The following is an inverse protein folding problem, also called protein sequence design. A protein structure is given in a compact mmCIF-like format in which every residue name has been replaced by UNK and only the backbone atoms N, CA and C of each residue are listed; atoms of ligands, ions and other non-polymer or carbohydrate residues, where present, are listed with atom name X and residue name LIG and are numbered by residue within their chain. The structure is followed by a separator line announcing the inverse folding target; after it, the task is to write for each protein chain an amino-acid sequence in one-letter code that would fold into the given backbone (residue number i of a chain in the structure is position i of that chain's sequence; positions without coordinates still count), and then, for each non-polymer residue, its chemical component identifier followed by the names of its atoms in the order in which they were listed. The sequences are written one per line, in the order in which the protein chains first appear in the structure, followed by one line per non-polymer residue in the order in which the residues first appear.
data_IF_342863561362
#
_entry.id   IF_342863561362
#
_cell.length_a   1.000
_cell.length_b   1.000
_cell.length_c   1.000
_cell.angle_alpha   90.00
_cell.angle_beta   90.00
_cell.angle_gamma   90.00
#
_symmetry.space_group_name_H-M   'P 1'
#
loop_
_entity.id
_entity.type
_entity.pdbx_description
1 polymer ?
#
# COMPACT_ATOMS: atom_id res chain seq x y z
N UNK A 1 -13.24 -23.47 13.24
CA UNK A 1 -12.67 -22.53 13.77
C UNK A 1 -13.78 -21.40 14.47
N UNK A 2 -13.11 -20.98 15.77
CA UNK A 2 -13.74 -19.42 16.53
C UNK A 2 -14.78 -19.02 15.84
N UNK A 3 -14.02 -18.35 14.18
CA UNK A 3 -14.80 -17.21 13.72
C UNK A 3 -14.63 -15.76 14.23
N UNK A 4 -13.29 -15.51 15.00
CA UNK A 4 -12.83 -14.67 16.08
C UNK A 4 -12.55 -13.46 15.19
N UNK A 5 -12.05 -13.80 13.87
CA UNK A 5 -11.28 -13.00 12.70
C UNK A 5 -11.70 -13.01 11.49
N UNK A 6 -11.90 -12.32 10.77
CA UNK A 6 -12.24 -12.44 9.24
C UNK A 6 -11.78 -12.92 8.37
N UNK A 7 -10.72 -11.53 8.64
CA UNK A 7 -9.22 -11.54 7.67
C UNK A 7 -7.86 -11.58 8.49
N UNK A 8 -6.77 -12.37 7.98
CA UNK A 8 -5.09 -11.73 8.20
C UNK A 8 -4.15 -11.59 7.40
N UNK A 9 -2.95 -10.86 7.53
CA UNK A 9 -2.35 -10.23 6.76
C UNK A 9 -0.44 -10.27 6.91
N UNK A 10 -0.16 -9.48 6.03
CA UNK A 10 1.11 -9.87 6.77
C UNK A 10 1.66 -8.40 6.19
N UNK A 11 2.89 -7.29 7.38
CA UNK A 11 2.99 -6.63 7.79
C UNK A 11 4.60 -6.97 7.39
N UNK A 12 5.17 -5.73 6.14
CA UNK A 12 6.87 -5.92 5.84
C UNK A 12 7.67 -4.39 5.79
N UNK A 13 8.38 -4.07 5.48
CA UNK A 13 9.32 -3.01 5.42
C UNK A 13 9.68 -3.02 4.41
N UNK A 14 10.32 -3.87 3.95
CA UNK A 14 11.37 -3.86 2.51
C UNK A 14 11.09 -5.17 1.50
N UNK A 15 10.52 -6.22 2.35
CA UNK A 15 10.47 -7.71 1.51
C UNK A 15 9.62 -6.97 0.34
N UNK A 16 8.28 -6.80 0.12
CA UNK A 16 7.87 -6.81 -0.65
C UNK A 16 7.53 -5.70 -1.51
N UNK A 17 8.70 -4.57 -1.70
CA UNK A 17 9.07 -3.55 -2.05
C UNK A 17 10.69 -3.31 -2.72
N UNK A 18 11.57 -4.62 -2.50
CA UNK A 18 13.04 -4.57 -2.63
C UNK A 18 12.69 -5.37 -4.14
N UNK A 19 14.32 -5.17 -4.97
CA UNK A 19 14.26 -6.49 -6.22
C UNK A 19 14.22 -7.82 -5.80
N UNK A 20 13.98 -8.39 -7.02
CA UNK A 20 13.84 -10.29 -6.68
C UNK A 20 15.30 -10.96 -6.19
N UNK A 21 15.88 -10.16 -6.59
CA UNK A 21 17.46 -10.82 -6.06
C UNK A 21 18.20 -10.31 -5.01
N UNK A 22 17.45 -9.63 -4.20
CA UNK A 22 17.80 -8.92 -2.56
C UNK A 22 17.05 -10.24 -1.74
N UNK A 23 18.34 -10.33 -0.82
CA UNK A 23 18.05 -11.16 0.21
C UNK A 23 16.13 -11.38 1.49
N UNK A 24 16.08 -9.92 1.41
CA UNK A 24 14.74 -9.85 2.07
C UNK A 24 13.64 -9.92 0.61
N UNK A 25 13.36 -10.30 -0.14
CA UNK A 25 12.58 -10.55 -1.42
C UNK A 25 11.65 -11.47 -0.79
N UNK A 26 10.39 -10.84 -0.66
CA UNK A 26 9.47 -11.99 -0.66
C UNK A 26 8.05 -12.08 -1.95
N UNK A 27 8.05 -12.77 -2.18
CA UNK A 27 7.20 -13.09 -3.37
C UNK A 27 5.64 -12.71 -3.29
N UNK A 28 5.00 -12.08 -3.55
CA UNK A 28 3.18 -12.10 -3.00
C UNK A 28 2.11 -13.28 -3.80
N UNK A 29 3.14 -13.67 -4.71
CA UNK A 29 2.40 -14.58 -5.32
C UNK A 29 2.46 -16.06 -4.53
N UNK A 30 3.83 -16.29 -3.99
CA UNK A 30 3.95 -17.39 -3.21
C UNK A 30 3.12 -17.16 -1.49
N UNK A 31 3.31 -16.58 -1.10
CA UNK A 31 2.26 -15.85 -0.16
C UNK A 31 1.03 -16.14 -0.39
N UNK A 32 0.22 -16.07 -1.30
CA UNK A 32 -1.02 -16.06 -1.70
C UNK A 32 -1.45 -17.58 -1.93
N UNK A 33 0.05 -18.05 -2.65
CA UNK A 33 -0.15 -19.86 -3.34
C UNK A 33 -0.38 -20.44 -1.76
N UNK A 34 0.56 -20.06 -0.42
CA UNK A 34 0.96 -21.08 0.66
C UNK A 34 -0.23 -20.85 1.77
N UNK A 35 -0.94 -19.64 1.45
CA UNK A 35 -2.35 -19.39 2.07
C UNK A 35 -3.17 -19.93 1.73
N UNK A 36 -3.64 -20.24 0.42
CA UNK A 36 -4.87 -20.63 -0.40
C UNK A 36 -4.46 -22.29 -0.06
N UNK A 37 -3.27 -23.09 -0.39
CA UNK A 37 -3.13 -24.34 0.26
C UNK A 37 -3.06 -24.51 1.96
N UNK A 38 -2.64 -23.35 2.51
CA UNK A 38 -3.37 -23.75 4.33
C UNK A 38 -4.92 -23.88 4.38
N UNK A 39 -5.64 -22.56 3.28
CA UNK A 39 -7.40 -22.96 3.31
C UNK A 39 -7.58 -24.23 3.33
N UNK A 40 -7.47 -24.85 2.17
CA UNK A 40 -7.63 -26.34 1.72
C UNK A 40 -7.38 -27.03 2.69
N UNK A 41 -6.41 -26.70 3.53
CA UNK A 41 -5.86 -28.30 4.41
C UNK A 41 -6.88 -28.08 5.29
N UNK A 42 -7.68 -27.36 5.87
CA UNK A 42 -8.55 -26.92 7.06
C UNK A 42 -9.82 -27.01 6.63
N UNK A 43 -10.43 -26.75 5.41
CA UNK A 43 -11.47 -26.66 4.77
C UNK A 43 -11.97 -26.81 3.70
N UNK A 44 -13.23 -26.85 3.31
CA UNK A 44 -13.13 -27.61 1.54
C UNK A 44 -13.11 -26.08 0.58
N UNK A 45 -13.24 -24.87 0.96
CA UNK A 45 -13.38 -23.80 0.76
C UNK A 45 -12.30 -23.28 0.57
N UNK A 46 -11.80 -22.79 -0.78
CA UNK A 46 -10.33 -21.84 -0.82
C UNK A 46 -10.50 -20.89 -0.42
N UNK A 47 -11.42 -20.40 0.36
CA UNK A 47 -10.94 -18.73 1.53
C UNK A 47 -10.02 -19.25 2.88
N UNK A 48 -9.17 -18.46 2.92
CA UNK A 48 -8.12 -18.87 3.43
C UNK A 48 -8.17 -17.54 4.03
N UNK A 49 -8.88 -16.63 4.12
CA UNK A 49 -8.63 -15.38 5.13
C UNK A 49 -7.71 -14.27 4.72
N UNK A 50 -6.66 -14.69 3.62
CA UNK A 50 -5.73 -13.60 3.76
C UNK A 50 -5.62 -12.46 2.88
N UNK A 51 -5.93 -11.42 3.53
CA UNK A 51 -6.98 -10.36 2.35
C UNK A 51 -5.90 -9.01 2.78
N UNK A 52 -4.81 -8.74 3.46
CA UNK A 52 -4.33 -7.45 4.09
C UNK A 52 -3.09 -7.37 3.63
N UNK A 53 -2.37 -6.49 3.47
CA UNK A 53 -1.20 -5.84 3.03
C UNK A 53 -0.69 -5.06 3.49
N UNK A 54 0.08 -5.01 4.88
CA UNK A 54 0.84 -3.69 5.73
C UNK A 54 2.42 -3.56 4.69
N UNK A 55 2.54 -2.24 4.13
CA UNK A 55 3.70 -1.94 3.68
C UNK A 55 3.87 -0.10 3.74
N UNK A 56 5.39 -0.26 3.63
CA UNK A 56 5.63 1.50 3.99
C UNK A 56 5.65 2.02 2.48
N UNK A 57 4.37 3.07 2.38
CA UNK A 57 4.68 4.14 1.15
C UNK A 57 4.26 5.47 1.19
N UNK A 58 4.93 6.24 0.60
CA UNK A 58 4.93 7.99 0.44
C UNK A 58 5.07 8.28 -1.10
N UNK A 59 5.07 9.24 -1.43
CA UNK A 59 5.95 9.73 -2.64
C UNK A 59 7.49 9.92 -2.48
N UNK A 60 7.99 10.13 -1.64
CA UNK A 60 9.45 9.91 -1.73
C UNK A 60 9.74 7.52 -1.55
N UNK A 61 8.85 7.42 -1.02
CA UNK A 61 9.21 5.65 -1.15
C UNK A 61 8.19 4.85 -1.54
N UNK A 62 8.10 5.01 -2.97
CA UNK A 62 7.04 4.61 -3.78
C UNK A 62 7.36 3.30 -4.62
N UNK A 63 8.29 2.38 -3.76
CA UNK A 63 8.79 1.51 -4.85
C UNK A 63 7.79 0.16 -4.74
N UNK A 64 6.82 0.33 -4.00
CA UNK A 64 5.53 -1.25 -4.33
C UNK A 64 4.95 -0.49 -4.97
N UNK A 65 4.89 0.39 -5.96
CA UNK A 65 3.82 0.74 -7.28
C UNK A 65 5.03 1.24 -8.20
N UNK A 66 6.22 1.17 -8.24
CA UNK A 66 7.22 1.48 -9.09
C UNK A 66 8.38 0.89 -9.78
N UNK A 67 8.23 -0.32 -8.51
CA UNK A 67 8.93 -1.44 -9.11
C UNK A 67 8.41 -2.74 -9.43
N UNK A 68 8.50 -3.39 -10.61
CA UNK A 68 8.33 -4.02 -11.40
C UNK A 68 9.18 -5.77 -10.77
N UNK A 69 8.86 -5.89 -9.49
CA UNK A 69 9.70 -6.86 -8.79
C UNK A 69 8.70 -8.44 -8.80
N UNK A 70 7.20 -8.09 -8.74
CA UNK A 70 6.04 -9.24 -8.49
C UNK A 70 5.90 -10.01 -9.86
N UNK A 71 4.91 -11.21 -10.14
CA UNK A 71 4.10 -11.44 -10.39
C UNK A 71 2.95 -11.77 -10.37
N UNK A 72 2.16 -11.40 -11.37
CA UNK A 72 0.76 -11.95 -11.08
C UNK A 72 0.29 -13.31 -11.10
N UNK A 73 -0.43 -13.86 -10.00
CA UNK A 73 -0.85 -14.83 -9.57
C UNK A 73 -1.42 -15.95 -10.80
N UNK A 74 -2.39 -15.33 -11.62
CA UNK A 74 -2.79 -16.04 -12.83
C UNK A 74 -1.97 -16.14 -14.00
N UNK A 75 -0.63 -15.21 -13.74
CA UNK A 75 0.02 -15.21 -14.96
C UNK A 75 1.86 -14.84 -14.29
N UNK A 76 1.93 -16.73 -14.04
CA UNK A 76 3.54 -16.39 -13.15
C UNK A 76 4.65 -16.39 -14.34
N UNK A 77 4.56 -16.53 -15.69
CA UNK A 77 5.04 -16.53 -16.81
C UNK A 77 5.27 -14.92 -16.98
N UNK A 78 4.35 -14.48 -16.67
CA UNK A 78 4.13 -12.69 -17.65
C UNK A 78 5.08 -11.78 -17.07
N UNK A 79 5.14 -10.50 -17.50
CA UNK A 79 5.90 -9.39 -17.08
C UNK A 79 5.56 -9.12 -15.79
N UNK A 80 6.59 -8.89 -15.47
CA UNK A 80 6.96 -8.52 -13.70
C UNK A 80 6.11 -7.08 -13.71
N UNK A 81 5.37 -7.24 -12.05
CA UNK A 81 4.76 -5.83 -12.10
C UNK A 81 4.79 -5.66 -10.76
N UNK A 82 4.16 -4.64 -10.46
CA UNK A 82 4.64 -4.19 -9.07
C UNK A 82 3.86 -4.55 -7.97
N UNK A 83 3.95 -4.37 -7.14
CA UNK A 83 3.41 -5.22 -5.85
C UNK A 83 2.24 -4.73 -5.34
N UNK A 84 1.75 -3.15 -5.44
CA UNK A 84 0.37 -2.84 -5.58
C UNK A 84 -0.31 -2.84 -6.48
N UNK A 85 0.15 -3.30 -7.45
CA UNK A 85 -1.02 -3.60 -8.99
C UNK A 85 -1.64 -5.53 -8.64
N UNK A 86 0.06 -6.35 -8.04
CA UNK A 86 -0.51 -7.88 -7.15
C UNK A 86 -1.77 -7.85 -6.71
N UNK A 87 -1.16 -6.62 -5.88
CA UNK A 87 -2.36 -6.63 -4.69
C UNK A 87 -3.92 -6.18 -5.09
N UNK A 88 -3.76 -4.86 -6.18
CA UNK A 88 -4.75 -4.48 -7.19
C UNK A 88 -6.10 -6.26 -7.38
N UNK A 89 -5.07 -6.47 -8.29
CA UNK A 89 -5.58 -7.89 -8.93
C UNK A 89 -5.86 -8.99 -7.94
N UNK A 90 -4.98 -9.37 -7.04
CA UNK A 90 -5.77 -10.37 -6.10
C UNK A 90 -7.07 -9.43 -5.30
N UNK A 91 -7.66 -9.05 -5.21
CA UNK A 91 -8.33 -8.06 -4.13
C UNK A 91 -7.81 -7.88 -2.78
N UNK A 92 -6.35 -7.85 -2.73
CA UNK A 92 -6.19 -7.44 -1.28
C UNK A 92 -6.36 -5.69 -0.95
N UNK A 93 -6.50 -5.83 0.24
CA UNK A 93 -6.43 -3.89 1.23
C UNK A 93 -4.88 -3.93 1.37
N UNK A 94 -4.71 -2.86 0.90
CA UNK A 94 -3.22 -2.26 1.36
C UNK A 94 -3.19 -1.47 2.29
N UNK A 95 -2.76 -1.55 3.67
CA UNK A 95 -2.77 -0.70 4.87
C UNK A 95 -0.87 0.01 4.30
N UNK A 96 -1.00 1.39 4.45
CA UNK A 96 0.44 2.01 4.19
C UNK A 96 0.65 2.15 5.68
N UNK A 97 2.00 2.04 5.88
CA UNK A 97 2.58 2.38 7.00
C UNK A 97 4.01 3.58 6.55
N UNK A 98 4.31 4.51 7.46
CA UNK A 98 5.33 5.40 7.19
C UNK A 98 4.71 6.58 6.37
N UNK A 99 3.16 6.77 6.50
CA UNK A 99 2.76 7.97 5.21
C UNK A 99 3.05 8.70 5.16
N UNK A 100 3.06 9.35 6.38
CA UNK A 100 4.20 11.11 6.14
C UNK A 100 5.69 11.03 6.61
N UNK A 101 6.20 9.72 6.06
CA UNK A 101 7.91 9.85 6.16
C UNK A 101 8.21 10.09 7.60
N UNK A 102 7.78 9.98 8.58
CA UNK A 102 8.49 9.94 9.70
C UNK A 102 8.02 11.53 10.83
N UNK A 103 7.25 12.38 9.80
CA UNK A 103 7.24 13.12 9.56
C UNK A 103 7.67 14.32 9.07
N UNK A 104 8.64 14.22 8.07
CA UNK A 104 9.63 14.99 7.01
C UNK A 104 8.67 15.14 6.31
N UNK A 105 7.51 14.20 5.74
CA UNK A 105 6.31 15.15 4.26
C UNK A 105 5.29 15.76 5.09
N UNK A 106 5.91 16.39 6.68
CA UNK A 106 4.19 17.41 7.11
C UNK A 106 5.31 19.20 6.55
N UNK A 107 6.02 19.33 6.14
CA UNK A 107 6.83 20.58 6.11
C UNK A 107 6.79 20.89 4.81
N UNK A 108 6.54 22.18 4.83
CA UNK A 108 6.69 22.77 2.86
C UNK A 108 7.37 22.67 2.04
N UNK A 109 7.01 22.23 0.64
CA UNK A 109 8.21 21.77 -0.24
C UNK A 109 8.97 20.48 0.02
N UNK A 110 8.44 19.15 1.06
CA UNK A 110 8.97 18.59 1.55
C UNK A 110 8.42 17.38 0.29
N UNK A 111 7.06 17.83 -0.46
CA UNK A 111 6.55 16.66 -1.59
C UNK A 111 6.81 17.53 -3.12
N UNK A 112 7.08 16.77 -3.76
CA UNK A 112 7.94 17.42 -5.38
C UNK A 112 7.02 18.11 -6.02
N UNK A 113 7.03 19.50 -6.37
CA UNK A 113 6.58 20.28 -6.78
C UNK A 113 5.07 19.97 -7.73
N UNK A 114 5.62 19.34 -8.43
CA UNK A 114 4.83 19.03 -10.15
C UNK A 114 3.83 17.58 -9.18
N UNK A 115 3.94 17.28 -8.28
CA UNK A 115 3.38 16.28 -7.45
C UNK A 115 1.95 17.14 -6.31
N UNK A 116 2.73 17.45 -5.70
CA UNK A 116 1.99 18.46 -4.77
C UNK A 116 0.98 19.52 -5.31
N UNK A 117 1.21 19.63 -6.42
CA UNK A 117 0.28 21.01 -7.49
C UNK A 117 -0.69 20.13 -7.94
N UNK A 118 -0.55 18.37 -7.88
CA UNK A 118 -2.18 17.90 -8.18
C UNK A 118 -2.81 17.59 -6.82
N UNK A 119 -2.32 17.55 -6.03
CA UNK A 119 -3.08 16.67 -4.45
C UNK A 119 -4.19 17.38 -4.01
N UNK A 120 -5.15 17.08 -3.41
CA UNK A 120 -5.69 17.89 -2.13
C UNK A 120 -5.41 17.79 -0.78
N UNK A 121 -5.69 18.26 -0.36
CA UNK A 121 -5.32 19.22 1.54
C UNK A 121 -5.16 20.41 1.22
N UNK A 122 -5.03 20.74 2.38
CA UNK A 122 -4.91 22.34 3.08
C UNK A 122 -3.17 22.31 3.42
N UNK A 123 -2.72 21.05 4.13
CA UNK A 123 -1.49 21.37 4.89
C UNK A 123 -0.53 20.15 3.80
N UNK A 124 0.86 20.53 3.74
CA UNK A 124 1.69 19.22 3.42
C UNK A 124 1.27 17.52 4.00
N UNK A 125 0.99 17.70 5.01
CA UNK A 125 0.25 16.60 5.95
C UNK A 125 -0.68 15.75 5.00
N UNK A 126 -1.65 16.84 4.93
CA UNK A 126 -3.05 16.12 4.42
C UNK A 126 -2.77 15.60 2.81
N UNK A 127 -2.03 16.42 2.46
CA UNK A 127 -1.69 16.28 0.92
C UNK A 127 -0.43 14.67 0.61
N UNK A 128 0.38 14.66 1.36
CA UNK A 128 0.97 13.27 1.95
C UNK A 128 0.16 12.07 2.15
N UNK A 129 -1.03 12.46 2.87
CA UNK A 129 -1.75 11.30 3.31
C UNK A 129 -2.68 10.98 1.77
N UNK A 130 -3.02 12.53 1.20
CA UNK A 130 -4.21 11.86 0.02
C UNK A 130 -2.82 11.29 -1.09
N UNK A 131 -1.67 12.07 -1.35
CA UNK A 131 -0.83 10.94 -2.29
C UNK A 131 -1.20 9.27 -2.05
N UNK A 132 -0.78 8.98 -0.68
CA UNK A 132 -0.69 7.51 -0.21
C UNK A 132 -2.10 6.78 -0.31
N UNK A 133 -3.01 7.63 0.05
CA UNK A 133 -4.77 6.96 -0.03
C UNK A 133 -5.18 7.03 -1.49
N UNK A 134 -4.58 7.57 -2.60
CA UNK A 134 -4.54 7.63 -3.83
C UNK A 134 -4.05 6.33 -4.86
N UNK A 135 -3.35 5.53 -3.61
CA UNK A 135 -2.15 4.30 -4.85
C UNK A 135 -3.27 2.97 -4.87
N UNK A 136 -3.06 2.26 -5.65
CA UNK A 136 -4.01 1.42 -6.17
C UNK A 136 -3.72 0.18 -4.80
N UNK A 137 -5.29 -0.41 -4.33
CA UNK A 137 -5.44 -1.11 -3.33
C UNK A 137 -5.53 -0.70 -2.29
N UNK A 138 -4.67 0.68 -2.01
CA UNK A 138 -4.77 0.86 -0.82
C UNK A 138 -6.04 1.33 -0.03
N UNK A 139 -6.55 0.83 1.12
CA UNK A 139 -7.76 1.13 1.85
C UNK A 139 -7.35 2.17 2.58
N UNK A 140 -6.54 2.09 3.44
CA UNK A 140 -5.87 2.65 4.87
C UNK A 140 -4.51 3.01 4.64
N UNK A 141 -4.58 4.20 5.72
CA UNK A 141 -3.01 4.87 5.89
C UNK A 141 -2.92 5.29 7.52
N UNK A 142 -1.76 4.11 7.88
CA UNK A 142 -1.64 4.76 9.11
C UNK A 142 -0.47 6.06 9.45
N UNK A 143 -1.23 6.58 10.65
CA UNK A 143 -0.47 7.57 10.75
C UNK A 143 -0.44 7.54 12.70
N UNK A 144 0.84 7.92 13.47
CA UNK A 144 0.82 8.40 14.59
C UNK A 144 0.97 9.13 15.13
N UNK A 145 0.38 9.93 15.98
CA UNK A 145 0.63 11.04 16.96
C UNK A 145 0.06 11.57 18.00
N UNK A 146 1.05 12.20 18.80
CA UNK A 146 0.37 12.31 20.69
C UNK A 146 -0.35 13.82 20.73
N UNK A 147 -0.18 14.00 19.33
CA UNK A 147 -0.67 16.12 19.50
C UNK A 147 -2.58 15.79 18.66
N UNK A 148 -3.50 16.36 19.72
CA UNK A 148 -5.06 15.91 18.96
C UNK A 148 -5.01 17.15 17.44
N UNK A 149 -4.27 18.18 17.79
CA UNK A 149 -4.30 18.93 16.12
C UNK A 149 -4.13 18.39 15.46
N UNK A 150 -3.22 17.68 15.19
CA UNK A 150 -2.52 16.59 14.10
C UNK A 150 -3.48 15.47 13.91
N UNK A 151 -3.97 14.72 15.12
CA UNK A 151 -4.83 14.39 14.71
C UNK A 151 -6.24 14.66 13.84
N UNK A 152 -6.87 15.64 14.36
CA UNK A 152 -7.83 15.87 13.58
C UNK A 152 -7.55 16.56 12.03
N UNK A 153 -6.38 17.50 12.45
CA UNK A 153 -5.87 17.38 10.75
C UNK A 153 -5.73 16.01 9.38
N UNK A 154 -5.52 15.34 10.45
CA UNK A 154 -5.10 13.33 9.51
C UNK A 154 -6.21 13.14 9.33
N UNK A 155 -7.63 13.24 10.28
CA UNK A 155 -8.59 12.55 10.03
C UNK A 155 -9.41 13.24 9.15
N UNK A 156 -9.00 14.69 9.20
CA UNK A 156 -9.46 15.71 7.63
C UNK A 156 -9.14 15.87 6.23
N UNK A 157 -8.04 14.84 6.36
CA UNK A 157 -7.37 14.20 5.05
C UNK A 157 -8.25 12.87 4.49
N UNK A 158 -9.04 12.69 5.32
CA UNK A 158 -9.53 11.85 5.10
C UNK A 158 -11.13 12.14 3.77
N UNK A 159 -11.14 13.81 4.01
CA UNK A 159 -12.21 14.09 3.41
C UNK A 159 -11.89 15.01 2.09
N UNK A 160 -10.68 14.72 1.31
CA UNK A 160 -10.60 15.47 -0.04
C UNK A 160 -10.41 13.93 -0.88
N UNK A 161 -10.87 14.07 -1.82
CA UNK A 161 -11.47 12.85 -2.99
C UNK A 161 -9.53 12.60 -3.65
N UNK A 162 -8.97 11.48 -3.86
CA UNK A 162 -7.74 10.97 -3.33
C UNK A 162 -7.46 10.74 -5.29
N UNK A 163 -6.74 10.85 -5.95
CA UNK A 163 -6.25 11.16 -7.18
C UNK A 163 -7.38 9.86 -8.19
N UNK A 164 -7.78 10.40 -9.54
CA UNK A 164 -7.65 8.92 -10.05
C UNK A 164 -6.77 8.51 -10.72
N UNK A 165 -6.56 7.11 -11.14
CA UNK A 165 -5.46 6.09 -11.40
C UNK A 165 -4.68 7.37 -12.56
N UNK A 166 -5.56 7.24 -13.83
CA UNK A 166 -4.34 8.50 -14.51
C UNK A 166 -3.33 9.57 -13.87
N UNK A 167 -3.89 10.38 -12.72
CA UNK A 167 -3.63 11.24 -12.54
C UNK A 167 -2.47 10.75 -11.45
N UNK A 168 -2.76 9.69 -10.85
CA UNK A 168 -1.59 8.91 -10.06
C UNK A 168 -0.53 8.92 -10.84
N UNK A 169 -0.89 8.27 -12.33
CA UNK A 169 0.38 7.32 -12.70
C UNK A 169 1.15 8.40 -13.12
N UNK A 170 0.48 9.74 -13.73
CA UNK A 170 1.27 10.80 -14.23
C UNK A 170 2.06 11.59 -13.04
N UNK A 171 2.24 10.86 -12.07
CA UNK A 171 2.79 11.53 -10.60
C UNK A 171 4.06 10.70 -10.66
N UNK A 172 4.60 9.76 -11.53
CA UNK A 172 5.41 9.10 -11.77
C UNK A 172 6.55 8.98 -13.36
N UNK A 173 5.80 9.91 -14.00
CA UNK A 173 5.87 10.00 -15.73
C UNK A 173 7.36 11.06 -15.90
#
# INVERSE_FOLDING_TARGET
LAGDIGQYGVATWDALRVDRSADAYLSLREILSRAASAGRAVGPDDDHGFGVLQLPFTVTMADAFTRASQRLPNDPEGAPTSTLQVAHEANLSVVTSASLGGGDLTTAGSIPAGVDATLAGDTSAQRALNFARSAPAVRCSLVGTTDTDHLRENVAAGTFDPLGASAFDAAFA
#
